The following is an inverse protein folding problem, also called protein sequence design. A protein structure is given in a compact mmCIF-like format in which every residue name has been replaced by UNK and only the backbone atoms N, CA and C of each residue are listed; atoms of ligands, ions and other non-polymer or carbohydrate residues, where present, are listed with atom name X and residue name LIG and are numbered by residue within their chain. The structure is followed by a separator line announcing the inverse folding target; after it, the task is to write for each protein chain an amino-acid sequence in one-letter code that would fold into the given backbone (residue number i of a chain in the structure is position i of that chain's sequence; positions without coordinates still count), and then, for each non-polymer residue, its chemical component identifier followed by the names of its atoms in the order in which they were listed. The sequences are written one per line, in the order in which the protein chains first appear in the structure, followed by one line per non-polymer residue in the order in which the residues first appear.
data_IF_540772598727
#
_entry.id   IF_540772598727
#
_cell.length_a   1.000
_cell.length_b   1.000
_cell.length_c   1.000
_cell.angle_alpha   90.00
_cell.angle_beta   90.00
_cell.angle_gamma   90.00
#
_symmetry.space_group_name_H-M   'P 1'
#
loop_
_entity.id
_entity.type
_entity.pdbx_description
1 polymer ?
#
# COMPACT_ATOMS: atom_id res chain seq x y z
N UNK A 1 -5.56 -16.03 5.58
CA UNK A 1 -4.86 -15.13 6.12
C UNK A 1 -3.81 -14.34 5.17
N UNK A 2 -4.25 -12.95 5.13
CA UNK A 2 -3.34 -12.28 4.23
C UNK A 2 -2.52 -11.08 4.77
N UNK A 3 -1.42 -10.49 4.07
CA UNK A 3 -1.03 -9.22 5.20
C UNK A 3 -1.11 -8.09 3.83
N UNK A 4 -1.29 -7.26 3.97
CA UNK A 4 -1.54 -6.23 3.12
C UNK A 4 -0.26 -4.97 3.47
N UNK A 5 1.46 -5.27 2.69
CA UNK A 5 2.09 -4.05 3.18
C UNK A 5 1.94 -3.03 2.40
N UNK A 6 1.50 -1.67 2.79
CA UNK A 6 1.44 -0.36 2.03
C UNK A 6 2.49 0.81 2.32
N UNK A 7 2.25 1.58 0.88
CA UNK A 7 2.95 2.83 1.04
C UNK A 7 2.07 3.92 0.49
N UNK A 8 2.70 4.90 0.52
CA UNK A 8 2.39 6.28 -0.18
C UNK A 8 2.92 6.82 -0.98
N UNK A 9 3.05 7.93 -2.39
CA UNK A 9 3.72 8.58 -3.14
C UNK A 9 3.14 9.94 -3.33
N UNK A 10 3.73 10.36 -3.85
CA UNK A 10 3.09 11.64 -4.68
C UNK A 10 2.46 12.39 -2.92
N UNK A 11 2.94 12.54 -1.70
CA UNK A 11 2.34 13.55 -1.25
C UNK A 11 2.92 14.68 -0.63
N UNK A 12 4.25 15.27 -1.43
CA UNK A 12 4.66 16.52 -1.55
C UNK A 12 3.88 17.58 -2.56
N UNK A 13 4.35 18.00 -3.45
CA UNK A 13 3.70 19.15 -4.35
C UNK A 13 3.23 18.60 -5.70
N UNK A 14 3.45 17.47 -5.66
CA UNK A 14 2.70 17.01 -6.66
C UNK A 14 1.27 16.58 -6.84
N UNK A 15 0.28 16.66 -8.19
CA UNK A 15 -1.44 17.00 -8.32
C UNK A 15 -1.87 15.59 -7.48
N UNK A 16 -1.15 14.65 -8.02
CA UNK A 16 -1.66 13.55 -7.64
C UNK A 16 -0.93 12.65 -5.85
N UNK A 17 -1.67 12.57 -5.52
CA UNK A 17 -1.63 10.95 -4.03
C UNK A 17 -1.70 9.90 -4.64
N UNK A 18 -0.75 8.91 -4.37
CA UNK A 18 -1.26 7.55 -3.97
C UNK A 18 -0.78 6.54 -3.18
N UNK A 19 -2.02 5.58 -2.62
CA UNK A 19 -1.36 4.74 -1.57
C UNK A 19 -1.68 3.26 -2.22
N UNK A 20 -0.71 2.33 -2.07
CA UNK A 20 -0.36 1.02 -2.81
C UNK A 20 -0.39 -0.06 -1.94
N UNK A 21 -1.49 -0.91 -1.62
CA UNK A 21 -1.16 -1.97 -0.69
C UNK A 21 -0.48 -3.01 -1.84
N UNK A 22 0.41 -4.05 -1.27
CA UNK A 22 1.03 -5.38 -2.12
C UNK A 22 0.22 -6.74 -1.28
N UNK A 23 -0.69 -7.26 -1.53
CA UNK A 23 -1.53 -8.27 -0.60
C UNK A 23 -0.87 -9.61 -1.00
N UNK A 24 0.07 -10.19 0.63
CA UNK A 24 0.43 -11.69 -0.03
C UNK A 24 -0.07 -12.61 0.88
N UNK A 25 -0.43 -13.86 0.59
CA UNK A 25 -0.28 -14.57 1.49
C UNK A 25 0.39 -15.20 2.91
N UNK A 26 -0.53 -15.36 3.77
CA UNK A 26 1.35 -15.16 4.98
C UNK A 26 1.32 -16.92 4.74
N UNK A 27 0.93 -17.53 4.33
CA UNK A 27 1.73 -19.19 3.80
C UNK A 27 2.74 -19.31 3.11
N UNK A 28 2.72 -18.09 1.88
CA UNK A 28 3.80 -17.81 0.92
C UNK A 28 4.90 -16.79 1.41
N UNK A 29 5.41 -16.42 2.36
CA UNK A 29 5.40 -15.19 2.86
C UNK A 29 6.96 -15.17 2.58
N UNK A 30 8.06 -16.23 3.30
CA UNK A 30 8.80 -17.00 3.44
C UNK A 30 9.61 -17.09 2.03
N UNK A 31 8.93 -17.12 1.23
CA UNK A 31 8.95 -17.18 -0.24
C UNK A 31 8.67 -16.10 -1.20
N UNK A 32 8.48 -15.37 -0.75
CA UNK A 32 8.37 -13.98 -1.31
C UNK A 32 9.13 -13.00 -0.65
N UNK A 33 9.46 -13.44 0.71
CA UNK A 33 10.74 -12.51 0.93
C UNK A 33 11.95 -13.21 0.50
N UNK A 34 12.22 -14.58 0.25
CA UNK A 34 13.59 -14.91 -0.35
C UNK A 34 13.38 -14.28 -1.92
N UNK A 35 12.67 -14.26 -2.74
CA UNK A 35 12.43 -13.92 -4.10
C UNK A 35 12.30 -12.34 -4.44
N UNK A 36 11.93 -11.45 -3.36
CA UNK A 36 12.13 -10.17 -3.46
C UNK A 36 13.90 -9.94 -3.17
N UNK A 37 14.53 -10.43 -2.47
CA UNK A 37 16.15 -10.45 -2.23
C UNK A 37 16.42 -11.13 -3.59
N UNK A 38 16.06 -12.04 -4.28
CA UNK A 38 16.45 -12.43 -5.47
C UNK A 38 16.49 -11.26 -6.96
N UNK A 39 15.08 -10.98 -6.50
CA UNK A 39 14.97 -9.54 -7.11
C UNK A 39 16.06 -8.24 -7.47
N UNK A 40 16.68 -7.74 -6.19
CA UNK A 40 17.37 -6.59 -5.31
C UNK A 40 18.61 -7.48 -5.92
N UNK A 41 19.39 -8.64 -5.65
CA UNK A 41 20.24 -9.00 -6.33
C UNK A 41 20.54 -9.10 -7.73
N UNK A 42 19.47 -9.13 -8.28
CA UNK A 42 19.39 -9.22 -10.24
C UNK A 42 19.54 -7.56 -10.30
N UNK A 43 18.39 -6.73 -10.01
CA UNK A 43 19.03 -5.13 -10.16
C UNK A 43 20.20 -4.98 -9.37
N UNK A 44 20.78 -4.96 -8.62
CA UNK A 44 22.11 -4.77 -8.39
C UNK A 44 23.38 -4.72 -8.78
N UNK A 45 23.55 -6.48 -9.92
CA UNK A 45 24.01 -6.55 -10.91
C UNK A 45 23.74 -5.85 -12.36
N UNK A 46 22.51 -5.42 -13.00
CA UNK A 46 22.00 -4.58 -13.68
C UNK A 46 22.95 -3.42 -13.92
N UNK A 47 22.55 -2.63 -12.36
CA UNK A 47 23.12 -1.47 -11.89
C UNK A 47 24.57 -1.29 -11.74
N UNK A 48 25.25 -2.13 -11.49
CA UNK A 48 26.97 -2.55 -10.84
C UNK A 48 26.95 -2.08 -9.59
N UNK A 49 25.42 -1.74 -8.68
CA UNK A 49 26.14 -1.69 -7.34
C UNK A 49 25.06 -2.14 -6.64
N UNK A 50 25.63 -2.65 -4.84
CA UNK A 50 24.30 -2.78 -3.94
C UNK A 50 23.24 -2.02 -4.23
N UNK A 51 21.90 -2.28 -4.69
CA UNK A 51 20.52 -2.45 -4.78
C UNK A 51 19.41 -2.73 -2.91
N UNK A 52 19.61 -2.06 -2.34
CA UNK A 52 18.99 -2.15 -1.06
C UNK A 52 17.43 -2.57 -1.06
N UNK A 53 16.75 -1.10 -1.66
CA UNK A 53 15.65 -0.77 -1.44
C UNK A 53 15.57 0.54 -2.96
N UNK A 54 14.38 0.44 -3.19
CA UNK A 54 13.97 0.97 -4.42
C UNK A 54 12.93 2.26 -4.58
N UNK A 55 14.21 2.94 -4.28
CA UNK A 55 13.01 4.75 -3.81
C UNK A 55 13.09 5.08 -5.29
N UNK A 56 11.19 5.27 -5.87
CA UNK A 56 11.13 5.83 -7.33
C UNK A 56 11.36 6.85 -7.31
N UNK A 57 11.34 8.10 -6.17
CA UNK A 57 11.91 9.43 -6.48
C UNK A 57 13.50 9.07 -7.34
N UNK A 58 13.93 9.00 -6.65
CA UNK A 58 15.66 8.52 -7.05
C UNK A 58 16.01 8.21 -8.46
N UNK A 59 15.04 6.79 -8.77
CA UNK A 59 15.09 6.01 -9.93
C UNK A 59 14.21 6.77 -10.83
N UNK A 60 13.07 7.34 -11.11
CA UNK A 60 12.66 7.84 -12.06
C UNK A 60 13.37 8.92 -12.71
N UNK A 61 13.79 9.93 -11.39
CA UNK A 61 14.66 10.76 -11.79
C UNK A 61 16.47 10.46 -12.46
N UNK A 62 16.71 9.34 -11.89
CA UNK A 62 18.23 8.87 -12.31
C UNK A 62 19.10 9.88 -11.19
N UNK A 63 18.83 9.64 -10.28
CA UNK A 63 19.87 9.76 -8.98
C UNK A 63 20.45 8.92 -8.27
N UNK A 64 21.76 8.82 -7.60
CA UNK A 64 21.91 7.95 -6.87
C UNK A 64 22.58 6.80 -7.54
N UNK A 65 22.42 5.46 -7.93
CA UNK A 65 23.15 4.16 -8.08
C UNK A 65 22.13 4.10 -9.57
N UNK A 66 21.02 4.77 -9.88
CA UNK A 66 20.21 4.87 -11.07
C UNK A 66 21.17 5.32 -12.07
N UNK A 67 21.63 7.01 -11.62
CA UNK A 67 22.70 8.10 -12.65
C UNK A 67 23.08 7.47 -13.31
N UNK A 68 23.84 5.95 -13.71
CA UNK A 68 24.54 5.48 -14.93
C UNK A 68 23.82 4.96 -15.35
N UNK A 69 22.15 4.75 -15.89
CA UNK A 69 20.99 3.65 -16.24
C UNK A 69 21.09 4.70 -17.32
N UNK A 70 20.59 4.07 -18.66
CA UNK A 70 20.09 4.43 -19.76
C UNK A 70 18.51 4.43 -19.85
N UNK A 71 17.69 5.36 -20.40
CA UNK A 71 16.35 4.91 -20.39
C UNK A 71 15.65 3.57 -20.69
N UNK A 72 16.30 3.03 -21.95
CA UNK A 72 15.94 1.40 -22.50
C UNK A 72 16.44 0.71 -20.69
N UNK A 73 17.21 0.56 -20.08
CA UNK A 73 17.65 0.15 -19.01
C UNK A 73 16.74 0.35 -17.82
N UNK A 74 16.67 1.95 -17.47
CA UNK A 74 15.54 1.96 -16.70
C UNK A 74 13.85 0.93 -17.05
N UNK A 75 13.95 1.48 -18.78
CA UNK A 75 12.29 0.51 -18.69
C UNK A 75 12.57 -0.91 -18.28
N UNK A 76 13.52 -1.67 -18.60
CA UNK A 76 13.64 -3.13 -18.38
C UNK A 76 14.01 -3.19 -16.52
N UNK A 77 14.32 -2.38 -15.90
CA UNK A 77 14.19 -2.55 -14.31
C UNK A 77 12.29 -2.72 -14.25
N UNK A 78 11.71 -1.91 -15.06
CA UNK A 78 10.16 -1.41 -14.31
C UNK A 78 9.35 -2.95 -14.90
N UNK A 79 9.90 -2.99 -16.30
CA UNK A 79 9.33 -4.37 -16.57
C UNK A 79 9.22 -5.55 -15.72
N UNK A 80 11.10 -5.63 -15.38
CA UNK A 80 11.31 -6.87 -14.42
C UNK A 80 10.29 -7.09 -12.94
N UNK A 81 10.04 -5.93 -12.64
CA UNK A 81 9.70 -5.80 -11.52
C UNK A 81 8.00 -5.87 -11.61
N UNK A 82 7.26 -5.12 -12.75
CA UNK A 82 6.18 -6.05 -12.82
C UNK A 82 5.88 -7.81 -13.08
N UNK A 83 6.90 -8.07 -14.12
CA UNK A 83 6.61 -9.48 -14.28
C UNK A 83 6.83 -10.09 -13.46
N UNK A 84 7.48 -9.82 -12.01
CA UNK A 84 7.73 -9.83 -10.88
C UNK A 84 6.83 -10.01 -9.96
N UNK A 85 5.81 -8.86 -9.83
CA UNK A 85 4.79 -8.90 -9.58
C UNK A 85 3.85 -10.23 -10.04
N UNK A 86 3.68 -9.96 -11.15
CA UNK A 86 2.36 -10.83 -11.91
C UNK A 86 2.58 -12.13 -12.17
N UNK A 87 4.04 -12.48 -12.07
CA UNK A 87 4.54 -14.48 -11.79
C UNK A 87 3.82 -14.81 -10.48
N UNK A 88 3.65 -13.70 -10.15
CA UNK A 88 2.95 -14.46 -8.28
C UNK A 88 1.54 -13.88 -7.89
N UNK A 89 1.29 -15.04 -6.94
CA UNK A 89 0.02 -14.35 -6.99
C UNK A 89 -0.38 -13.80 -5.57
N UNK A 90 0.03 -12.46 -6.06
CA UNK A 90 0.18 -11.24 -4.82
C UNK A 90 -1.10 -10.27 -5.58
N UNK A 91 -1.95 -9.58 -4.68
CA UNK A 91 -3.05 -8.98 -5.43
C UNK A 91 -3.13 -7.40 -5.19
N UNK A 92 -3.11 -6.54 -5.10
CA UNK A 92 -2.71 -5.33 -5.34
C UNK A 92 -4.18 -4.39 -5.12
N UNK A 93 -4.17 -3.60 -4.26
CA UNK A 93 -5.20 -2.60 -3.80
C UNK A 93 -4.37 -0.93 -3.85
N UNK A 94 -5.20 -0.11 -4.58
CA UNK A 94 -4.66 1.40 -4.74
C UNK A 94 -6.18 2.30 -4.23
N UNK A 95 -5.41 3.07 -3.74
CA UNK A 95 -5.99 4.71 -4.39
C UNK A 95 -5.50 5.68 -4.75
N UNK A 96 -5.92 6.58 -5.74
CA UNK A 96 -5.31 7.64 -5.94
C UNK A 96 -6.31 8.95 -5.83
N UNK A 97 -5.42 9.87 -5.48
CA UNK A 97 -6.72 11.10 -5.03
C UNK A 97 -6.22 12.29 -5.99
N UNK A 98 -6.93 13.22 -6.50
CA UNK A 98 -6.14 14.48 -7.31
C UNK A 98 -6.67 15.10 -5.83
N UNK A 99 -5.61 15.87 -5.68
CA UNK A 99 -5.30 16.91 -4.28
C UNK A 99 -6.19 18.58 -4.30
N UNK A 100 -6.31 18.82 -5.95
CA UNK A 100 -7.24 20.07 -5.85
C UNK A 100 -8.58 19.46 -5.24
N UNK A 101 -9.02 18.90 -6.04
CA UNK A 101 -10.54 18.29 -5.48
C UNK A 101 -10.59 17.93 -4.00
N UNK A 102 -9.51 17.42 -3.20
CA UNK A 102 -9.87 16.81 -2.33
C UNK A 102 -9.28 18.14 -1.07
N UNK A 103 -8.85 18.97 -1.63
CA UNK A 103 -8.32 19.91 -0.33
C UNK A 103 -9.38 20.85 -0.58
N UNK A 104 -10.31 21.04 -1.74
CA UNK A 104 -11.25 21.72 -2.12
C UNK A 104 -12.84 21.53 -1.05
N UNK A 105 -12.85 19.74 -1.27
CA UNK A 105 -13.72 19.81 -0.23
C UNK A 105 -13.71 19.27 1.11
N UNK A 106 -12.09 19.19 1.34
CA UNK A 106 -11.67 19.84 2.84
C UNK A 106 -12.00 21.00 3.15
N UNK A 107 -11.88 22.00 2.67
CA UNK A 107 -12.14 23.47 3.10
C UNK A 107 -13.44 24.07 2.97
N UNK A 108 -14.08 23.33 2.19
CA UNK A 108 -15.51 22.91 1.91
C UNK A 108 -16.54 22.43 3.00
N UNK A 109 -15.85 21.80 4.22
CA UNK A 109 -15.89 20.85 5.33
C UNK A 109 -16.81 19.53 4.18
N UNK A 110 -17.32 19.13 3.46
CA UNK A 110 -17.53 18.42 2.81
C UNK A 110 -17.41 16.61 2.88
N UNK A 111 -16.07 16.48 3.47
CA UNK A 111 -14.81 15.28 3.78
C UNK A 111 -15.60 14.68 5.39
N UNK A 112 -16.37 13.82 4.97
CA UNK A 112 -16.60 12.97 6.79
C UNK A 112 -15.77 13.28 7.56
N UNK A 113 -16.27 12.98 8.99
CA UNK A 113 -15.51 13.16 10.53
C UNK A 113 -13.98 12.08 10.64
N UNK A 114 -13.15 12.55 11.14
CA UNK A 114 -12.20 11.56 10.93
C UNK A 114 -11.43 10.77 9.76
N UNK A 115 -11.78 11.50 8.19
CA UNK A 115 -11.04 11.29 7.22
C UNK A 115 -10.46 12.59 6.36
N UNK A 116 -10.26 13.62 7.46
CA UNK A 116 -10.16 14.88 6.89
C UNK A 116 -8.10 15.05 6.68
N UNK A 117 -7.64 14.13 6.56
CA UNK A 117 -6.00 13.67 6.37
C UNK A 117 -6.40 13.37 4.74
N UNK A 118 -5.25 13.74 3.82
CA UNK A 118 -4.99 13.12 2.82
C UNK A 118 -4.51 11.78 2.95
N UNK A 119 -3.88 11.06 3.77
CA UNK A 119 -3.24 9.99 4.29
C UNK A 119 -4.45 8.85 4.79
N UNK A 120 -5.39 9.51 5.49
CA UNK A 120 -6.42 8.71 6.34
C UNK A 120 -7.46 8.36 5.25
N UNK A 121 -7.78 9.40 4.16
CA UNK A 121 -8.55 9.18 3.30
C UNK A 121 -8.14 7.83 2.21
N UNK A 122 -6.86 7.70 2.02
CA UNK A 122 -6.32 6.91 1.26
C UNK A 122 -6.49 5.92 1.54
N UNK A 123 -5.59 5.42 2.90
CA UNK A 123 -6.07 4.29 4.06
C UNK A 123 -6.87 4.08 4.54
N UNK A 124 -7.69 4.78 4.37
CA UNK A 124 -9.93 4.14 4.84
C UNK A 124 -10.21 3.31 3.44
N UNK A 125 -9.23 4.29 2.31
CA UNK A 125 -10.01 3.45 1.33
C UNK A 125 -9.87 2.11 0.49
N UNK A 126 -8.07 2.16 0.76
CA UNK A 126 -7.46 0.84 1.14
C UNK A 126 -8.29 -0.05 1.84
N UNK A 127 -8.86 0.16 3.06
CA UNK A 127 -9.27 -0.68 4.31
C UNK A 127 -10.77 -1.75 3.48
N UNK A 128 -11.35 0.00 2.82
CA UNK A 128 -12.81 -0.28 2.39
C UNK A 128 -12.56 -1.44 0.72
N UNK A 129 -11.69 -0.71 0.36
CA UNK A 129 -11.59 -1.91 -0.58
C UNK A 129 -10.70 -3.42 -0.68
N UNK A 130 -10.10 -3.55 0.50
CA UNK A 130 -9.85 -5.13 0.86
C UNK A 130 -11.35 -5.87 1.38
N UNK A 131 -11.82 -5.24 2.84
CA UNK A 131 -12.70 -5.57 2.76
C UNK A 131 -13.74 -5.98 2.21
N UNK A 132 -14.58 -5.33 1.10
CA UNK A 132 -15.77 -5.17 -0.02
C UNK A 132 -14.76 -6.98 -1.26
N UNK A 133 -13.68 -6.94 -1.20
CA UNK A 133 -12.82 -7.61 -2.37
C UNK A 133 -12.67 -9.47 -1.15
N UNK A 134 -12.55 -9.31 0.18
CA UNK A 134 -12.77 -10.22 0.91
C UNK A 134 -13.26 -10.57 1.77
N UNK A 135 -14.56 -9.79 1.41
CA UNK A 135 -15.73 -10.55 2.50
C UNK A 135 -16.56 -11.98 2.20
N UNK A 136 -15.82 -11.85 0.91
CA UNK A 136 -16.69 -13.30 -0.05
C UNK A 136 -15.92 -14.64 0.73
N UNK A 137 -15.05 -14.62 1.17
CA UNK A 137 -14.09 -15.53 0.88
C UNK A 137 -14.06 -16.59 2.34
N UNK A 138 -14.01 -17.36 1.43
CA UNK A 138 -14.79 -18.67 3.06
C UNK A 138 -13.47 -19.18 4.31
N UNK A 139 -14.05 -18.66 5.45
CA UNK A 139 -13.35 -19.43 6.77
C UNK A 139 -12.51 -17.86 6.45
N UNK A 140 -10.98 -18.15 7.39
CA UNK A 140 -10.15 -16.89 7.35
C UNK A 140 -9.27 -16.42 6.01
N UNK A 141 -9.67 -16.60 5.03
CA UNK A 141 -8.43 -16.54 3.55
C UNK A 141 -8.71 -15.06 3.70
N UNK A 142 -9.91 -14.25 3.74
CA UNK A 142 -10.42 -12.72 3.74
C UNK A 142 -9.69 -12.12 4.51
N UNK A 143 -9.24 -12.81 6.22
CA UNK A 143 -8.55 -11.88 7.00
C UNK A 143 -8.01 -11.66 6.51
N UNK A 144 -7.39 -10.02 6.88
CA UNK A 144 -5.89 -9.30 6.29
C UNK A 144 -5.65 -8.45 7.58
N UNK A 145 -4.33 -8.71 7.73
CA UNK A 145 -3.55 -7.71 8.36
C UNK A 145 -2.95 -6.60 7.22
N UNK A 146 -2.81 -5.12 7.96
CA UNK A 146 -2.57 -4.40 7.07
C UNK A 146 -0.93 -3.97 7.50
N UNK A 147 0.04 -3.52 7.45
CA UNK A 147 1.28 -2.79 7.65
C UNK A 147 1.35 -1.81 6.57
N UNK A 148 1.73 -0.82 7.35
CA UNK A 148 1.66 0.24 6.47
C UNK A 148 3.70 1.26 6.72
N UNK A 149 3.79 1.88 5.89
CA UNK A 149 5.66 2.62 6.26
C UNK A 149 5.20 3.63 7.63
N UNK A 150 6.18 3.56 7.96
CA UNK A 150 6.25 4.58 9.60
C UNK A 150 6.13 5.96 9.58
N UNK A 151 4.86 6.32 9.32
CA UNK A 151 4.65 7.47 9.19
C UNK A 151 3.87 8.23 10.64
N UNK A 152 4.82 8.25 11.48
CA UNK A 152 4.66 8.68 13.04
C UNK A 152 3.46 9.42 13.52
N UNK A 153 3.33 10.14 12.69
CA UNK A 153 1.96 11.33 13.20
C UNK A 153 0.24 10.93 12.70
N UNK A 154 0.52 10.06 11.46
CA UNK A 154 -1.13 9.59 11.34
C UNK A 154 -1.29 8.47 11.73
N UNK A 155 -0.38 7.67 12.53
CA UNK A 155 -0.40 6.29 13.35
C UNK A 155 -1.93 6.39 14.42
N UNK A 156 -1.58 7.13 15.61
CA UNK A 156 -2.29 7.36 16.65
C UNK A 156 -4.14 7.58 15.95
N UNK A 157 -3.85 8.22 15.03
CA UNK A 157 -5.28 8.50 14.26
C UNK A 157 -6.05 7.85 13.79
N UNK A 158 -5.37 7.01 13.04
CA UNK A 158 -5.68 6.01 12.04
C UNK A 158 -6.58 4.80 12.54
N UNK A 159 -5.63 4.15 13.27
CA UNK A 159 -6.26 3.05 14.32
C UNK A 159 -7.91 3.32 14.92
N UNK A 160 -7.92 4.79 15.51
CA UNK A 160 -9.68 4.73 15.64
C UNK A 160 -10.85 5.01 14.53
N UNK A 161 -10.15 4.65 13.15
CA UNK A 161 -11.19 4.37 12.12
C UNK A 161 -11.48 2.72 12.02
N UNK A 162 -10.34 2.10 12.61
CA UNK A 162 -10.93 0.70 12.63
C UNK A 162 -11.51 0.67 14.03
N UNK A 163 -10.86 0.74 15.36
CA UNK A 163 -11.49 0.61 16.63
C UNK A 163 -13.11 1.16 15.98
N UNK A 164 -13.25 1.75 15.65
CA UNK A 164 -15.21 2.43 15.01
C UNK A 164 -15.00 3.06 14.07
N UNK A 165 -15.60 2.25 13.23
CA UNK A 165 -15.67 2.12 11.96
C UNK A 165 -16.55 3.74 11.28
N UNK A 166 -16.62 4.45 10.72
CA UNK A 166 -17.57 5.38 10.54
C UNK A 166 -19.14 4.50 10.26
N UNK A 167 -20.19 4.70 10.22
CA UNK A 167 -21.43 3.66 9.55
C UNK A 167 -21.49 4.15 8.39
N UNK A 168 -21.26 4.97 7.61
CA UNK A 168 -21.73 5.12 6.47
C UNK A 168 -20.38 4.46 5.18
N UNK A 169 -19.48 3.25 6.33
CA UNK A 169 -18.81 2.37 5.38
C UNK A 169 -19.80 1.43 4.96
N UNK A 170 -20.16 1.17 5.69
CA UNK A 170 -21.21 0.19 5.50
C UNK A 170 -21.67 -0.19 4.10
N UNK A 171 -22.22 0.86 3.59
CA UNK A 171 -22.67 1.40 2.29
C UNK A 171 -21.00 1.11 1.03
N UNK A 172 -20.73 1.14 1.52
CA UNK A 172 -19.10 1.14 0.27
C UNK A 172 -18.87 -0.66 -0.14
N UNK A 173 -19.48 -1.30 0.99
CA UNK A 173 -18.58 -2.78 0.90
C UNK A 173 -20.10 -3.52 1.25
N UNK A 174 -21.44 -2.96 1.32
CA UNK A 174 -22.71 -3.87 1.37
C UNK A 174 -22.58 -4.72 2.18
N UNK A 175 -22.61 -4.36 3.39
CA UNK A 175 -22.11 -5.23 5.10
C UNK A 175 -23.56 -5.51 5.34
N UNK A 176 -23.52 -6.87 5.70
CA UNK A 176 -24.19 -7.67 5.72
C UNK A 176 -25.15 -7.42 7.23
N UNK A 177 -26.64 -7.99 7.89
CA UNK A 177 -27.15 -7.49 8.72
C UNK A 177 -26.02 -8.01 9.93
N UNK A 178 -25.69 -9.09 9.92
CA UNK A 178 -25.13 -9.43 11.19
C UNK A 178 -23.50 -9.81 11.02
N UNK A 179 -22.85 -9.01 9.65
CA UNK A 179 -21.52 -8.89 9.72
C UNK A 179 -20.79 -7.55 11.02
N UNK A 180 -19.83 -7.87 11.42
CA UNK A 180 -19.62 -6.57 11.99
C UNK A 180 -18.55 -5.69 10.76
N UNK A 181 -18.33 -4.68 11.64
CA UNK A 181 -18.07 -3.61 10.54
C UNK A 181 -16.16 -3.56 10.10
N UNK A 182 -16.02 -3.70 9.39
CA UNK A 182 -14.28 -4.10 8.72
C UNK A 182 -13.75 -5.80 9.12
N UNK A 183 -14.74 -6.57 9.46
CA UNK A 183 -14.88 -7.73 9.99
C UNK A 183 -13.77 -9.00 9.16
N UNK A 184 -13.01 -7.75 8.10
CA UNK A 184 -12.07 -8.89 7.40
C UNK A 184 -10.60 -8.06 7.81
N UNK A 185 -10.31 -6.87 8.45
CA UNK A 185 -9.37 -6.24 9.08
C UNK A 185 -8.98 -6.94 10.25
N UNK A 186 -8.40 -7.29 10.57
CA UNK A 186 -7.69 -8.25 11.57
C UNK A 186 -6.68 -6.83 12.82
N UNK A 187 -6.85 -7.02 13.52
CA UNK A 187 -6.12 -5.87 14.44
C UNK A 187 -6.21 -4.75 13.86
N UNK A 188 -5.74 -3.67 14.69
CA UNK A 188 -4.95 -2.32 13.74
C UNK A 188 -3.67 -2.33 13.35
N UNK A 189 -3.89 -1.44 12.05
CA UNK A 189 -2.66 -1.82 11.67
C UNK A 189 -0.95 -1.55 12.36
N UNK A 190 -0.59 -2.28 11.79
CA UNK A 190 0.86 -2.40 12.19
C UNK A 190 1.65 -1.48 11.49
N UNK A 191 2.91 -0.67 11.92
CA UNK A 191 4.07 -0.06 11.41
C UNK A 191 5.12 -0.48 11.30
N UNK A 192 6.11 -0.70 9.54
CA UNK A 192 7.37 -1.27 10.26
C UNK A 192 8.05 -0.33 9.07
N UNK A 193 9.14 -0.72 9.58
CA UNK A 193 10.72 0.26 8.87
C UNK A 193 10.90 -0.74 7.43
N UNK A 194 10.94 -0.09 6.32
CA UNK A 194 11.35 -0.39 5.10
C UNK A 194 12.62 -1.59 5.32
N UNK A 195 13.25 -0.92 6.00
CA UNK A 195 15.05 -1.56 6.29
C UNK A 195 14.95 -3.11 6.66
N UNK A 196 14.10 -3.28 7.43
CA UNK A 196 13.65 -4.29 8.13
C UNK A 196 12.60 -5.30 7.06
N UNK A 197 11.77 -4.69 6.76
CA UNK A 197 10.30 -5.42 6.14
C UNK A 197 10.72 -4.78 4.51
N UNK A 198 11.03 -5.60 3.65
CA UNK A 198 11.73 -5.54 2.20
C UNK A 198 9.94 -5.22 1.05
N UNK A 199 9.12 -5.54 1.73
CA UNK A 199 7.73 -5.56 1.16
C UNK A 199 6.94 -3.71 1.01
N UNK A 200 7.83 -3.29 1.91
CA UNK A 200 7.62 -1.88 2.28
C UNK A 200 9.06 -1.30 1.21
N UNK A 201 8.37 -0.26 0.41
CA UNK A 201 9.21 0.13 -0.36
C UNK A 201 8.53 1.66 -1.56
#
# INVERSE_FOLDING_TARGET
MKVCYCDESGTGDEPIAVMVGVIVDAQRMHVTKTNWKDLLVSLSRVVGKPVEEVHTRDFYAGNDCWRALRGDQRAGIISETFAWLSARKHDVVYASVEKSTFYESQKAGQLPEGVNTLWRFMGLHLLLSVQKAHQGLKKTKGHTIFVFDNEERERMRFTDLIASPPAWTDSYYGKAKKQSRLDQIVDVPYFGDSSEVHLLQ
#
